data_IF_975725528143
#
_entry.id   IF_975725528143
#
_cell.length_a   1.000
_cell.length_b   1.000
_cell.length_c   1.000
_cell.angle_alpha   90.00
_cell.angle_beta   90.00
_cell.angle_gamma   90.00
#
_symmetry.space_group_name_H-M   'P 1'
#
loop_
_entity.id
_entity.type
_entity.pdbx_description
1 polymer ?
#
# COMPACT_ATOMS: atom_id res chain seq x y z
N UNK A 1 -34.70 11.22 -0.20
CA UNK A 1 -33.32 11.39 -0.31
C UNK A 1 -32.12 11.41 0.51
N UNK A 2 -32.72 11.88 1.44
CA UNK A 2 -32.12 12.33 2.75
C UNK A 2 -31.48 10.70 3.36
N UNK A 3 -32.84 10.14 3.62
CA UNK A 3 -32.64 8.68 4.19
C UNK A 3 -32.09 7.53 3.40
N UNK A 4 -31.88 7.64 2.55
CA UNK A 4 -30.55 6.96 1.25
C UNK A 4 -29.39 7.22 1.30
N UNK A 5 -29.20 8.22 1.58
CA UNK A 5 -27.86 8.66 2.03
C UNK A 5 -27.60 8.24 3.15
N UNK A 6 -28.46 8.30 4.49
CA UNK A 6 -28.21 8.33 5.83
C UNK A 6 -27.68 6.75 6.04
N UNK A 7 -28.56 6.05 4.95
CA UNK A 7 -28.19 4.35 4.93
C UNK A 7 -27.06 4.21 4.62
N UNK A 8 -26.83 4.47 2.95
CA UNK A 8 -25.33 4.15 2.82
C UNK A 8 -24.16 5.29 4.09
N UNK A 9 -24.05 6.20 4.16
CA UNK A 9 -23.37 6.63 5.31
C UNK A 9 -22.96 5.57 6.33
N UNK A 10 -24.38 5.33 6.57
CA UNK A 10 -23.91 3.64 7.90
C UNK A 10 -23.27 2.88 7.92
N UNK A 11 -23.76 2.07 6.48
CA UNK A 11 -23.18 1.17 6.00
C UNK A 11 -21.73 0.74 5.24
N UNK A 12 -21.55 2.57 4.94
CA UNK A 12 -19.80 2.92 4.94
C UNK A 12 -18.98 2.97 6.25
N UNK A 13 -19.56 3.76 7.76
CA UNK A 13 -19.08 3.94 8.87
C UNK A 13 -19.28 2.54 9.12
N UNK A 14 -20.27 1.52 8.94
CA UNK A 14 -19.76 0.39 9.79
C UNK A 14 -18.45 -0.66 8.97
N UNK A 15 -18.72 -0.64 7.82
CA UNK A 15 -17.42 -1.32 7.29
C UNK A 15 -16.25 -0.83 7.36
N UNK A 16 -16.33 0.50 7.53
CA UNK A 16 -14.64 1.17 7.84
C UNK A 16 -14.01 0.89 9.30
N UNK A 17 -15.52 0.76 9.99
CA UNK A 17 -15.28 0.61 11.71
C UNK A 17 -14.71 -1.24 12.15
N UNK A 18 -15.70 -1.80 10.94
CA UNK A 18 -14.99 -3.10 11.21
C UNK A 18 -14.02 -3.43 10.37
N UNK A 19 -13.42 -2.50 9.40
CA UNK A 19 -12.11 -2.92 9.26
C UNK A 19 -11.22 -2.16 9.75
N UNK A 20 -11.25 -1.16 10.28
CA UNK A 20 -10.54 -0.95 11.57
C UNK A 20 -9.76 -1.15 12.46
N UNK A 21 -11.03 -2.23 12.85
CA UNK A 21 -11.29 -3.22 14.41
C UNK A 21 -10.12 -4.34 14.15
N UNK A 22 -10.27 -5.08 12.60
CA UNK A 22 -9.45 -6.02 11.82
C UNK A 22 -8.09 -5.39 11.82
N UNK A 23 -7.81 -4.53 11.20
CA UNK A 23 -6.41 -3.95 11.50
C UNK A 23 -5.50 -3.11 12.62
N UNK A 24 -6.46 -3.07 13.79
CA UNK A 24 -5.69 -2.96 15.33
C UNK A 24 -5.70 -1.65 15.14
N UNK A 25 -6.84 -0.29 14.94
CA UNK A 25 -6.47 1.14 14.76
C UNK A 25 -6.25 2.11 13.76
N UNK A 26 -6.66 2.71 13.47
CA UNK A 26 -5.82 4.12 12.93
C UNK A 26 -5.74 4.78 13.49
N UNK A 27 -3.70 3.93 13.79
CA UNK A 27 -3.04 5.01 14.48
C UNK A 27 -1.90 5.44 13.26
N UNK A 28 -0.74 6.10 13.92
CA UNK A 28 0.15 7.34 13.09
C UNK A 28 0.95 6.28 11.88
N UNK A 29 1.14 4.68 12.13
CA UNK A 29 1.86 3.83 11.64
C UNK A 29 0.62 3.16 10.27
N UNK A 30 -0.31 2.95 10.68
CA UNK A 30 -1.28 2.40 9.44
C UNK A 30 -1.76 3.64 9.15
N UNK A 31 -1.67 4.85 9.44
CA UNK A 31 -1.77 6.34 8.26
C UNK A 31 -1.01 6.39 7.13
N UNK A 32 0.38 6.42 7.96
CA UNK A 32 1.41 6.56 7.44
C UNK A 32 1.41 5.20 5.85
N UNK A 33 1.07 4.18 6.00
CA UNK A 33 0.91 3.26 5.12
C UNK A 33 -0.16 3.36 4.03
N UNK A 34 -1.53 3.97 4.89
CA UNK A 34 -2.48 4.25 3.93
C UNK A 34 -1.77 5.48 2.81
N UNK A 35 -1.48 6.57 3.28
CA UNK A 35 -0.92 7.80 2.55
C UNK A 35 0.08 7.34 1.59
N UNK A 36 0.93 5.94 1.92
CA UNK A 36 2.10 5.87 1.03
C UNK A 36 1.60 4.77 -0.34
N UNK A 37 1.16 3.88 -0.09
CA UNK A 37 -0.17 3.05 -0.70
C UNK A 37 -1.33 4.40 -1.65
N UNK A 38 -1.85 4.96 -1.32
CA UNK A 38 -2.07 6.21 -1.95
C UNK A 38 -1.80 6.95 -3.26
N UNK A 39 -0.35 7.41 -2.35
CA UNK A 39 0.78 8.20 -3.38
C UNK A 39 1.42 7.19 -4.05
N UNK A 40 1.62 5.90 -4.02
CA UNK A 40 2.48 4.64 -5.15
C UNK A 40 0.93 4.49 -5.81
N UNK A 41 0.20 4.17 -5.63
CA UNK A 41 -0.87 3.96 -6.86
C UNK A 41 -1.11 5.26 -7.98
N UNK A 42 -1.21 6.48 -7.28
CA UNK A 42 -1.31 7.91 -8.22
C UNK A 42 -0.48 7.68 -8.50
N UNK A 43 1.44 8.09 -8.25
CA UNK A 43 2.53 7.87 -8.90
C UNK A 43 2.59 6.49 -9.84
N UNK A 44 1.80 5.49 -9.84
CA UNK A 44 2.17 4.12 -10.66
C UNK A 44 0.78 4.88 -11.94
N UNK A 45 0.17 5.11 -11.98
CA UNK A 45 -0.74 5.64 -12.76
C UNK A 45 -0.49 6.88 -13.82
N UNK A 46 -0.20 7.74 -12.84
CA UNK A 46 0.56 8.71 -13.78
C UNK A 46 1.72 8.08 -14.90
N UNK A 47 3.03 7.15 -14.62
CA UNK A 47 3.99 6.78 -15.16
C UNK A 47 2.87 5.93 -16.23
N UNK A 48 1.76 5.07 -16.00
CA UNK A 48 1.33 4.45 -16.70
C UNK A 48 1.03 5.06 -18.38
N UNK A 49 0.37 6.45 -17.73
CA UNK A 49 -0.06 7.54 -18.57
C UNK A 49 0.52 7.91 -19.89
N UNK A 50 2.01 8.53 -18.98
CA UNK A 50 3.00 8.73 -19.97
C UNK A 50 3.60 7.85 -20.75
N UNK A 51 3.59 6.72 -20.33
CA UNK A 51 4.35 5.52 -21.15
C UNK A 51 3.08 5.03 -22.22
N UNK A 52 2.01 5.53 -22.22
CA UNK A 52 0.47 5.06 -23.00
C UNK A 52 0.69 3.98 -23.07
N UNK A 53 0.86 2.75 -21.66
CA UNK A 53 0.71 1.55 -21.31
C UNK A 53 -0.78 1.33 -20.35
N UNK A 54 -1.50 2.50 -20.11
CA UNK A 54 -2.66 2.17 -19.01
C UNK A 54 -3.49 0.60 -19.42
N UNK A 55 -3.87 -0.29 -18.87
CA UNK A 55 -4.69 -1.45 -19.18
C UNK A 55 -5.19 -1.36 -17.53
N UNK A 56 -6.17 -1.99 -18.01
CA UNK A 56 -7.21 -2.44 -17.03
C UNK A 56 -6.58 -3.06 -16.09
N UNK A 57 -5.67 -4.36 -16.51
CA UNK A 57 -5.60 -5.52 -16.20
C UNK A 57 -4.33 -5.07 -15.29
N UNK A 58 -3.19 -4.86 -15.97
CA UNK A 58 -2.04 -3.85 -14.72
C UNK A 58 -2.89 -3.37 -13.56
N UNK A 59 -3.42 -2.20 -13.84
CA UNK A 59 -4.32 -1.49 -12.32
C UNK A 59 -4.92 -2.80 -12.16
N UNK A 60 -5.77 -2.99 -11.98
CA UNK A 60 -6.47 -4.24 -11.27
C UNK A 60 -5.25 -5.15 -10.53
N UNK A 61 -4.06 -5.90 -11.41
CA UNK A 61 -2.97 -6.21 -10.75
C UNK A 61 -2.13 -5.54 -9.55
N UNK A 62 -2.19 -3.99 -9.61
CA UNK A 62 -1.94 -2.90 -8.75
C UNK A 62 -2.72 -2.99 -7.90
N UNK A 63 -4.06 -2.61 -8.07
CA UNK A 63 -5.15 -2.65 -7.05
C UNK A 63 -5.27 -4.08 -5.78
N UNK A 64 -4.93 -5.01 -6.55
CA UNK A 64 -5.23 -6.25 -5.95
C UNK A 64 -3.96 -6.80 -4.59
N UNK A 65 -2.60 -6.29 -5.18
CA UNK A 65 -1.67 -6.47 -4.77
C UNK A 65 -1.64 -5.36 -3.22
N UNK A 66 -2.36 -4.10 -3.13
CA UNK A 66 -2.55 -2.99 -2.34
C UNK A 66 -3.38 -3.74 -1.54
N UNK A 67 -4.34 -4.75 -1.83
CA UNK A 67 -5.20 -5.20 -1.11
C UNK A 67 -5.03 -6.41 0.18
N UNK A 68 -3.76 -7.47 -0.53
CA UNK A 68 -3.29 -7.62 -0.06
C UNK A 68 -2.34 -7.51 0.88
N UNK A 69 -1.77 -6.22 0.94
CA UNK A 69 -1.17 -5.24 1.84
C UNK A 69 -2.01 -5.53 3.62
N UNK A 70 -3.30 -4.55 3.41
CA UNK A 70 -3.93 -4.73 4.31
C UNK A 70 -4.48 -5.90 4.84
N UNK A 71 -4.81 -6.89 3.99
CA UNK A 71 -4.87 -8.18 5.05
C UNK A 71 -3.99 -8.48 5.66
N UNK A 72 -2.82 -8.42 4.97
CA UNK A 72 -1.55 -8.70 5.84
C UNK A 72 -1.52 -8.06 7.72
N UNK A 73 -1.20 -6.87 7.37
CA UNK A 73 -1.46 -6.06 8.13
C UNK A 73 -2.64 -6.56 9.16
N UNK A 74 -3.79 -7.07 9.02
CA UNK A 74 -5.19 -7.41 10.28
C UNK A 74 -4.23 -8.94 10.37
N UNK A 75 -4.00 -9.56 9.83
CA UNK A 75 -3.40 -10.66 9.95
C UNK A 75 -2.23 -10.74 10.78
N UNK A 76 -1.45 -9.79 10.80
CA UNK A 76 -0.64 -9.26 11.63
C UNK A 76 -0.63 -8.70 13.27
N UNK A 77 -1.72 -7.90 13.16
CA UNK A 77 -2.56 -7.62 14.30
C UNK A 77 -3.29 -8.42 15.29
N UNK A 78 -4.34 -9.30 14.38
CA UNK A 78 -4.43 -10.99 14.88
C UNK A 78 -3.54 -11.80 15.62
N UNK A 79 -1.83 -11.70 15.21
CA UNK A 79 -1.40 -12.33 15.85
C UNK A 79 -0.46 -11.86 17.03
N UNK A 80 -0.35 -10.01 17.07
CA UNK A 80 -0.09 -9.82 17.93
C UNK A 80 -1.14 -9.57 19.45
N UNK A 81 -2.22 -9.46 18.96
CA UNK A 81 -3.62 -9.38 19.98
C UNK A 81 -4.26 -10.59 20.50
N UNK A 82 -4.16 -11.63 19.55
CA UNK A 82 -4.89 -13.17 19.91
C UNK A 82 -3.91 -14.38 20.21
N UNK A 83 -2.55 -14.47 19.64
CA UNK A 83 -1.62 -15.24 19.71
C UNK A 83 -0.73 -14.71 20.69
N UNK A 84 0.25 -13.76 20.66
CA UNK A 84 1.07 -13.01 21.86
C UNK A 84 0.33 -12.62 22.62
N UNK A 85 -0.92 -12.30 22.39
CA UNK A 85 -1.49 -11.60 23.93
C UNK A 85 -1.37 -9.69 24.61
N UNK A 86 -0.38 -9.64 23.39
CA UNK A 86 0.04 -8.08 23.51
C UNK A 86 1.07 -7.80 22.47
N UNK A 87 0.86 -5.91 22.61
CA UNK A 87 1.31 -5.12 21.90
C UNK A 87 1.35 -5.25 20.55
N UNK A 88 1.83 -4.60 19.61
CA UNK A 88 1.77 -4.55 18.01
C UNK A 88 3.35 -4.69 17.37
N UNK A 89 4.01 -5.77 17.98
CA UNK A 89 5.08 -5.42 17.61
C UNK A 89 5.42 -5.93 15.80
N UNK A 90 4.61 -7.31 15.75
CA UNK A 90 4.47 -7.35 14.05
C UNK A 90 3.81 -7.15 13.26
N UNK A 91 3.01 -6.66 13.91
CA UNK A 91 2.18 -5.40 13.06
C UNK A 91 2.66 -4.13 12.56
N UNK A 92 3.37 -3.45 13.74
CA UNK A 92 4.37 -2.34 13.44
C UNK A 92 5.24 -2.75 12.24
N UNK A 93 6.14 -4.44 12.81
CA UNK A 93 7.17 -4.36 11.36
C UNK A 93 6.17 -4.86 10.09
N UNK A 94 5.47 -5.41 10.18
CA UNK A 94 4.80 -5.32 8.54
C UNK A 94 3.86 -4.16 7.75
N UNK A 95 3.56 -3.07 8.57
CA UNK A 95 3.31 -2.00 8.46
C UNK A 95 4.58 -1.42 7.70
N UNK A 96 5.68 -1.30 8.06
CA UNK A 96 7.11 -0.68 8.11
C UNK A 96 7.63 -1.65 6.36
N UNK A 97 7.38 -2.83 6.68
CA UNK A 97 8.11 -3.15 5.31
C UNK A 97 6.99 -2.97 4.13
N UNK A 98 6.08 -2.73 4.35
CA UNK A 98 5.17 -2.22 2.87
C UNK A 98 5.06 -0.85 2.77
N UNK A 99 5.38 0.13 3.84
CA UNK A 99 5.74 1.60 3.65
C UNK A 99 6.90 1.65 2.90
N UNK A 100 8.27 0.48 3.41
CA UNK A 100 9.24 0.87 2.80
C UNK A 100 8.75 0.41 1.19
N UNK A 101 8.17 -0.99 0.53
CA UNK A 101 8.23 -1.37 -0.22
C UNK A 101 7.44 -0.01 -1.20
N UNK A 102 6.56 0.28 -0.73
CA UNK A 102 5.51 1.39 -1.71
C UNK A 102 6.82 2.49 -1.54
N UNK A 103 7.52 3.06 -0.65
CA UNK A 103 8.35 4.55 -0.89
C UNK A 103 9.34 3.87 -2.44
N UNK A 104 9.78 2.34 -2.03
CA UNK A 104 10.66 1.86 -3.17
C UNK A 104 10.08 2.56 -4.43
N UNK A 105 8.69 1.96 -4.52
CA UNK A 105 7.92 2.09 -5.72
C UNK A 105 7.60 3.29 -6.24
N UNK A 106 7.27 4.18 -5.65
CA UNK A 106 7.17 5.79 -5.37
C UNK A 106 8.53 6.14 -6.12
N UNK A 107 9.37 6.55 -5.35
CA UNK A 107 10.71 6.64 -5.99
C UNK A 107 11.25 6.04 -7.47
N UNK A 108 10.88 4.69 -7.53
CA UNK A 108 10.62 4.36 -9.32
C UNK A 108 10.23 4.95 -10.30
N UNK A 109 9.05 4.88 -9.81
CA UNK A 109 7.69 6.30 -10.92
C UNK A 109 8.16 7.41 -10.93
N UNK A 110 8.95 8.17 -10.03
CA UNK A 110 8.84 9.19 -10.05
C UNK A 110 10.20 9.40 -11.20
N UNK A 111 10.80 8.54 -10.89
CA UNK A 111 12.15 8.67 -11.61
C UNK A 111 11.72 7.60 -13.09
N UNK A 112 10.94 7.08 -13.48
CA UNK A 112 10.56 6.57 -14.66
C UNK A 112 9.95 7.97 -15.49
N UNK A 113 9.36 8.55 -14.87
CA UNK A 113 8.24 9.74 -15.25
C UNK A 113 9.15 11.23 -15.18
N UNK A 114 10.72 10.95 -15.07
CA UNK A 114 11.71 12.34 -15.95
C UNK A 114 12.08 12.81 -14.37
N UNK A 115 11.50 12.80 -13.20
CA UNK A 115 12.26 13.36 -11.62
C UNK A 115 13.66 13.23 -11.46
N UNK A 116 14.50 13.90 -11.39
CA UNK A 116 16.26 13.76 -11.21
C UNK A 116 15.96 13.06 -10.22
N UNK A 117 16.88 11.91 -9.81
CA UNK A 117 17.31 11.43 -8.80
C UNK A 117 18.63 10.91 -8.21
N UNK A 118 19.43 11.04 -7.29
CA UNK A 118 20.97 11.12 -7.06
C UNK A 118 20.99 9.76 -7.52
N UNK A 119 22.42 9.53 -8.21
CA UNK A 119 22.89 8.38 -8.95
C UNK A 119 22.80 6.97 -8.21
N UNK A 120 23.70 7.40 -6.87
CA UNK A 120 23.58 5.88 -5.82
C UNK A 120 21.84 5.34 -5.91
N UNK A 121 21.30 6.41 -6.28
CA UNK A 121 19.87 5.91 -5.47
C UNK A 121 19.59 5.21 -6.76
N UNK A 122 19.89 5.69 -8.41
CA UNK A 122 19.33 5.14 -9.81
C UNK A 122 19.85 3.53 -9.89
N UNK A 123 21.05 3.68 -8.67
CA UNK A 123 22.08 2.49 -9.00
C UNK A 123 21.39 1.24 -7.99
N UNK A 124 21.13 1.75 -6.96
CA UNK A 124 20.58 0.42 -5.69
C UNK A 124 19.57 -0.05 -6.65
N UNK A 125 18.02 0.92 -7.32
CA UNK A 125 17.09 0.51 -8.16
C UNK A 125 17.23 -0.24 -9.00
N UNK A 126 18.19 -0.15 -9.86
CA UNK A 126 18.79 -0.60 -10.75
C UNK A 126 19.26 -2.00 -10.64
N UNK A 127 19.85 -2.45 -9.60
CA UNK A 127 20.24 -3.70 -8.89
C UNK A 127 19.03 -4.82 -8.26
N UNK A 128 18.01 -4.17 -8.03
CA UNK A 128 16.78 -5.14 -6.86
C UNK A 128 15.90 -5.15 -8.25
N UNK A 129 16.04 -4.47 -9.28
CA UNK A 129 15.28 -4.74 -10.36
C UNK A 129 15.87 -6.03 -11.34
N UNK A 130 17.03 -6.09 -11.35
CA UNK A 130 17.86 -7.30 -12.03
C UNK A 130 17.77 -8.59 -11.24
N UNK A 131 17.98 -8.32 -9.59
CA UNK A 131 17.49 -9.19 -8.83
C UNK A 131 16.08 -9.98 -9.44
N UNK A 132 14.70 -9.34 -9.04
CA UNK A 132 13.77 -9.80 -9.64
C UNK A 132 13.70 -10.48 -10.65
N UNK A 133 14.21 -9.57 -11.46
CA UNK A 133 14.07 -10.65 -12.91
C UNK A 133 14.88 -11.92 -12.85
N UNK A 134 16.15 -12.20 -12.39
CA UNK A 134 17.06 -13.13 -12.63
C UNK A 134 16.10 -14.37 -11.17
N UNK A 135 15.09 -14.00 -10.20
CA UNK A 135 14.34 -15.17 -9.53
C UNK A 135 12.70 -15.60 -10.05
N UNK A 136 12.69 -15.28 -11.78
CA UNK A 136 11.63 -16.10 -11.83
C UNK A 136 11.89 -16.63 -13.60
#
# INVERSE_FOLDING_TARGET
MKDILSVFQAVFVAIGAFIGGILGGVDGFLYALITFVIIDYITGVMRAILEKKLSSSLGFKGIFKKVLIFVLVGVSHIVDSKILGSGSAIRTAVIFFYVSNEGISIIENSAKIGLPIPPKLKSVLQQLNKEEKGNG
#
